data_IF_891382926300
#
_entry.id   IF_891382926300
#
_cell.length_a   1.000
_cell.length_b   1.000
_cell.length_c   1.000
_cell.angle_alpha   90.00
_cell.angle_beta   90.00
_cell.angle_gamma   90.00
#
_symmetry.space_group_name_H-M   'P 1'
#
loop_
_entity.id
_entity.type
_entity.pdbx_description
1 polymer ?
#
# COMPACT_ATOMS: atom_id res chain seq x y z
N UNK A 1 3.63 -2.40 -31.48
CA UNK A 1 4.54 -2.33 -30.14
C UNK A 1 3.90 -2.54 -28.94
N UNK A 2 3.75 -3.88 -28.36
CA UNK A 2 2.86 -4.07 -27.33
C UNK A 2 3.11 -3.14 -26.43
N UNK A 3 1.96 -2.11 -25.96
CA UNK A 3 1.69 -1.12 -24.83
C UNK A 3 2.48 -2.03 -23.48
N UNK A 4 3.70 -2.37 -23.33
CA UNK A 4 3.62 -2.75 -21.62
C UNK A 4 3.47 -1.42 -20.85
N UNK A 5 2.00 -1.86 -19.86
CA UNK A 5 1.36 -1.03 -19.16
C UNK A 5 2.42 -0.15 -17.97
N UNK A 6 2.92 0.43 -18.02
CA UNK A 6 3.81 0.69 -17.15
C UNK A 6 2.89 0.34 -15.71
N UNK A 7 3.25 -0.96 -14.62
CA UNK A 7 2.50 -1.21 -13.96
C UNK A 7 3.04 -0.06 -12.51
N UNK A 8 2.24 0.63 -12.32
CA UNK A 8 2.30 1.50 -10.93
C UNK A 8 3.04 0.97 -10.15
N UNK A 9 4.26 1.31 -9.94
CA UNK A 9 5.04 0.18 -8.70
C UNK A 9 4.55 1.46 -7.34
N UNK A 10 3.87 2.48 -7.26
CA UNK A 10 3.54 3.32 -6.20
C UNK A 10 2.33 2.35 -5.72
N UNK A 11 1.84 2.30 -4.50
CA UNK A 11 0.38 1.89 -3.90
C UNK A 11 0.19 3.10 -2.91
N UNK A 12 -0.70 3.44 -2.62
CA UNK A 12 -1.35 4.19 -1.40
C UNK A 12 -1.89 3.57 -0.55
N UNK A 13 -1.64 3.75 0.97
CA UNK A 13 -1.92 2.85 1.85
C UNK A 13 -2.98 4.06 2.92
N UNK A 14 -4.29 3.86 3.11
CA UNK A 14 -4.98 4.71 4.12
C UNK A 14 -5.16 4.28 4.84
N UNK A 15 -4.61 5.16 6.16
CA UNK A 15 -5.11 4.31 7.33
C UNK A 15 -6.57 5.28 7.79
N UNK A 16 -6.82 4.49 8.88
CA UNK A 16 -7.96 4.75 9.60
C UNK A 16 -8.21 6.16 10.83
N UNK A 17 -6.79 6.43 10.68
CA UNK A 17 -6.57 8.05 11.26
C UNK A 17 -6.61 9.16 10.32
N UNK A 18 -6.93 8.97 9.48
CA UNK A 18 -6.74 9.66 7.96
C UNK A 18 -5.10 9.27 7.34
N UNK A 19 -4.16 9.38 7.50
CA UNK A 19 -3.27 9.63 7.30
C UNK A 19 -3.02 8.84 6.19
N UNK A 20 -2.28 9.23 5.22
CA UNK A 20 -1.95 8.66 3.77
C UNK A 20 -0.08 8.27 3.60
N UNK A 21 -0.27 6.99 3.21
CA UNK A 21 1.24 6.15 2.81
C UNK A 21 1.47 6.06 1.92
N UNK A 22 2.63 6.51 0.99
CA UNK A 22 3.23 6.21 -0.11
C UNK A 22 3.63 4.75 -0.09
N UNK A 23 3.26 3.67 -0.32
CA UNK A 23 4.44 2.33 -0.55
C UNK A 23 4.99 2.16 -1.92
N UNK A 24 6.67 2.25 -2.47
CA UNK A 24 6.70 1.50 -3.61
C UNK A 24 7.41 -0.01 -3.57
N UNK A 25 6.24 -0.65 -4.51
CA UNK A 25 6.73 -2.00 -4.65
C UNK A 25 5.49 -2.62 -5.11
N UNK A 26 5.14 -4.07 -5.01
CA UNK A 26 4.23 -4.78 -5.79
C UNK A 26 2.99 -4.23 -4.46
N UNK A 27 2.09 -5.27 -4.97
CA UNK A 27 0.52 -5.22 -3.54
C UNK A 27 0.86 -5.97 -2.61
N UNK A 28 1.78 -7.07 -2.76
CA UNK A 28 1.47 -8.36 -1.54
C UNK A 28 2.69 -7.39 -0.86
N UNK A 29 3.66 -7.02 -1.12
CA UNK A 29 4.50 -5.71 -0.49
C UNK A 29 3.66 -4.78 0.68
N UNK A 30 3.07 -4.42 0.05
CA UNK A 30 2.10 -3.29 0.33
C UNK A 30 1.58 -3.82 1.27
N UNK A 31 0.64 -4.78 1.24
CA UNK A 31 -0.58 -5.64 2.59
C UNK A 31 0.84 -6.25 3.35
N UNK A 32 1.90 -7.16 2.91
CA UNK A 32 2.46 -7.45 4.25
C UNK A 32 2.76 -6.63 5.14
N UNK A 33 3.52 -4.88 4.49
CA UNK A 33 3.72 -3.91 5.57
C UNK A 33 2.91 -3.52 6.03
N UNK A 34 1.62 -3.02 5.34
CA UNK A 34 0.48 -1.93 5.76
C UNK A 34 0.18 -3.39 7.22
N UNK A 35 -0.22 -4.96 6.92
CA UNK A 35 -0.22 -5.40 8.15
C UNK A 35 -0.03 -5.47 9.28
N UNK A 36 1.51 -5.41 9.00
CA UNK A 36 2.58 -5.09 10.23
C UNK A 36 2.19 -3.97 10.63
N UNK A 37 2.43 -2.77 10.53
CA UNK A 37 1.98 -1.66 10.87
C UNK A 37 0.94 -1.58 11.87
N UNK A 38 -0.21 -2.22 11.46
CA UNK A 38 -1.89 -2.01 11.67
C UNK A 38 -1.34 -3.14 12.77
N UNK A 39 -0.29 -4.29 13.11
CA UNK A 39 -0.05 -4.77 14.28
C UNK A 39 0.47 -4.08 15.49
N UNK A 40 1.57 -3.11 14.59
CA UNK A 40 1.95 -2.83 16.10
C UNK A 40 1.36 -1.22 16.18
N UNK A 41 0.38 -0.71 15.88
CA UNK A 41 -0.48 0.54 15.93
C UNK A 41 -2.37 0.18 16.52
N UNK A 42 -2.38 -0.77 15.98
CA UNK A 42 -3.86 -0.92 16.19
C UNK A 42 -5.05 -0.54 15.07
N UNK A 43 -4.01 0.24 14.04
CA UNK A 43 -4.59 1.21 12.60
C UNK A 43 -5.29 -0.10 11.64
N UNK A 44 -6.28 0.32 10.99
CA UNK A 44 -6.94 -0.84 10.17
C UNK A 44 -6.25 0.13 8.95
N UNK A 45 -6.64 -0.23 7.20
CA UNK A 45 -5.87 0.12 6.36
C UNK A 45 -6.74 -0.16 5.07
N UNK A 46 -6.60 0.54 4.04
CA UNK A 46 -7.57 0.03 2.48
C UNK A 46 -6.10 0.72 1.56
N UNK A 47 -5.75 -0.22 0.25
CA UNK A 47 -4.65 -0.30 -0.24
C UNK A 47 -5.29 0.69 -1.52
N UNK A 48 -5.02 1.29 -1.99
CA UNK A 48 -5.59 1.53 -3.96
C UNK A 48 -4.14 1.65 -4.38
#
# INVERSE_FOLDING_TARGET
MQDKKKENKVKIIRWTNMELECFYGDYVEAVAYARKKAAETGLDYIIS
#
